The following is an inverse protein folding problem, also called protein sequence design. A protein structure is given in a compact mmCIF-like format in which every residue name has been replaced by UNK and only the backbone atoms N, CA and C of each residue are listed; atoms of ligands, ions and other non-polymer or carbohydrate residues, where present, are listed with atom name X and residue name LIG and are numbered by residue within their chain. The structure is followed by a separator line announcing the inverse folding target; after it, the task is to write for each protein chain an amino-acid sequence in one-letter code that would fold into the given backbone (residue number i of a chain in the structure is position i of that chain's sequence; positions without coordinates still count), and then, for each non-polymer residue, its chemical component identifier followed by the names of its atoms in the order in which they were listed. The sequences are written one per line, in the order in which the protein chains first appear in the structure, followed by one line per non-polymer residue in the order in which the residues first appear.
data_IF_282734926852
#
_entry.id   IF_282734926852
#
_cell.length_a   1.000
_cell.length_b   1.000
_cell.length_c   1.000
_cell.angle_alpha   90.00
_cell.angle_beta   90.00
_cell.angle_gamma   90.00
#
_symmetry.space_group_name_H-M   'P 1'
#
loop_
_entity.id
_entity.type
_entity.pdbx_description
1 polymer ?
#
# COMPACT_ATOMS: atom_id res chain seq x y z
N UNK A 1 6.47 -34.06 -0.26
CA UNK A 1 7.58 -33.10 0.07
C UNK A 1 7.74 -32.41 -1.78
N UNK A 2 6.85 -31.58 -1.57
CA UNK A 2 6.80 -30.42 -2.36
C UNK A 2 7.33 -29.31 -2.13
N UNK A 3 8.67 -29.15 -3.42
CA UNK A 3 9.34 -28.49 -3.18
C UNK A 3 9.00 -27.41 -4.32
N UNK A 4 8.59 -26.54 -3.58
CA UNK A 4 7.69 -25.35 -3.55
C UNK A 4 9.37 -24.21 -3.62
N UNK A 5 9.57 -24.23 -5.04
CA UNK A 5 10.63 -23.50 -5.12
C UNK A 5 10.28 -21.69 -5.82
N UNK A 6 10.13 -20.96 -4.38
CA UNK A 6 9.74 -19.64 -4.68
C UNK A 6 10.56 -19.19 -5.58
N UNK A 7 10.27 -18.04 -6.49
CA UNK A 7 10.86 -17.70 -7.47
C UNK A 7 11.47 -16.62 -6.26
N UNK A 8 13.16 -16.37 -7.23
CA UNK A 8 14.12 -16.02 -5.91
C UNK A 8 13.41 -14.28 -5.58
N UNK A 9 12.92 -13.62 -6.61
CA UNK A 9 12.35 -12.35 -6.64
C UNK A 9 11.41 -12.16 -5.42
N UNK A 10 10.53 -13.49 -5.17
CA UNK A 10 9.88 -13.36 -4.08
C UNK A 10 10.41 -14.14 -2.59
N UNK A 11 11.46 -14.36 -2.48
CA UNK A 11 12.45 -15.01 -1.63
C UNK A 11 13.01 -14.04 -1.15
N UNK A 12 13.99 -13.24 -1.88
CA UNK A 12 14.60 -11.68 -1.41
C UNK A 12 14.22 -10.50 -1.34
N UNK A 13 12.43 -10.64 -1.33
CA UNK A 13 11.89 -9.30 -1.62
C UNK A 13 12.29 -8.62 -0.05
N UNK A 14 12.47 -7.24 0.15
CA UNK A 14 12.76 -6.67 1.42
C UNK A 14 11.35 -7.00 1.95
N UNK A 15 11.62 -7.24 3.28
CA UNK A 15 10.36 -7.24 4.48
C UNK A 15 10.38 -6.30 5.60
N UNK A 16 11.48 -5.60 5.55
CA UNK A 16 11.76 -4.09 6.69
C UNK A 16 12.06 -3.17 6.56
N UNK A 17 12.14 -2.35 6.93
CA UNK A 17 12.65 -0.84 6.12
C UNK A 17 14.14 -0.90 5.83
N UNK A 18 15.03 -1.55 6.93
CA UNK A 18 16.04 -1.56 6.50
C UNK A 18 16.97 -2.37 5.27
N UNK A 19 16.24 -2.92 4.62
CA UNK A 19 16.48 -4.19 3.87
C UNK A 19 16.25 -3.19 2.61
N UNK A 20 15.15 -2.20 2.51
CA UNK A 20 15.51 -1.30 0.96
C UNK A 20 16.29 -0.67 0.83
N UNK A 21 17.01 -0.93 -0.30
CA UNK A 21 18.46 0.18 -0.97
C UNK A 21 17.90 0.84 -1.74
N UNK A 22 18.14 2.06 -1.58
CA UNK A 22 18.12 3.00 -2.86
C UNK A 22 16.74 3.79 -2.48
N UNK A 23 15.97 3.59 -1.57
CA UNK A 23 14.47 4.12 -0.83
C UNK A 23 14.50 4.59 0.61
N UNK A 24 15.72 4.61 0.93
CA UNK A 24 16.38 4.71 2.64
C UNK A 24 15.34 6.44 3.23
N UNK A 25 15.43 7.40 2.30
CA UNK A 25 14.80 8.40 2.72
C UNK A 25 13.31 8.53 2.91
N UNK A 26 12.85 7.92 1.63
CA UNK A 26 11.44 7.74 1.72
C UNK A 26 10.58 7.34 2.81
N UNK A 27 11.13 5.81 2.96
CA UNK A 27 11.05 5.29 3.65
C UNK A 27 11.31 5.75 5.77
N UNK A 28 12.06 6.44 5.34
CA UNK A 28 12.35 6.86 7.01
C UNK A 28 11.44 8.15 7.20
N UNK A 29 11.23 8.86 6.49
CA UNK A 29 10.24 10.02 6.32
C UNK A 29 8.94 9.46 6.34
N UNK A 30 8.16 8.63 5.46
CA UNK A 30 7.11 7.68 6.14
C UNK A 30 6.74 7.32 7.87
N UNK A 31 7.77 6.74 7.78
CA UNK A 31 8.41 6.09 9.51
C UNK A 31 8.16 6.81 10.38
N UNK A 32 8.86 8.06 10.13
CA UNK A 32 9.01 9.27 11.02
C UNK A 32 7.20 10.31 10.47
N UNK A 33 6.58 9.83 9.87
CA UNK A 33 5.05 10.65 9.73
C UNK A 33 4.33 9.80 10.70
N UNK A 34 4.34 7.94 10.56
CA UNK A 34 3.55 7.69 11.09
C UNK A 34 3.96 7.28 12.39
N UNK A 35 5.42 7.73 12.88
CA UNK A 35 5.30 7.63 14.81
C UNK A 35 4.96 9.43 14.76
N UNK A 36 4.87 10.39 14.18
CA UNK A 36 4.17 11.40 14.57
C UNK A 36 2.74 11.71 14.84
N UNK A 37 2.18 10.26 14.42
CA UNK A 37 0.71 10.39 14.16
C UNK A 37 0.39 11.60 13.07
N UNK A 38 1.29 11.72 12.07
CA UNK A 38 0.57 12.25 11.15
C UNK A 38 0.67 11.92 9.47
N UNK A 39 -0.22 10.61 9.96
CA UNK A 39 -0.79 9.61 8.78
C UNK A 39 -1.22 10.24 7.70
N UNK A 40 -1.05 10.43 6.64
CA UNK A 40 -1.83 11.17 5.23
C UNK A 40 -3.11 9.13 5.04
N UNK A 41 -4.07 10.03 4.31
CA UNK A 41 -5.15 8.91 4.32
C UNK A 41 -4.82 8.38 3.13
N UNK A 42 -4.08 9.12 1.93
CA UNK A 42 -3.58 8.22 0.65
C UNK A 42 -2.23 8.77 0.28
N UNK A 43 -0.83 7.55 0.26
CA UNK A 43 0.24 7.32 -0.15
C UNK A 43 0.13 7.04 -1.86
N UNK A 44 1.02 7.88 -2.91
CA UNK A 44 0.96 7.26 -4.08
C UNK A 44 2.63 7.53 -4.70
N UNK A 45 3.17 6.36 -4.76
CA UNK A 45 4.02 5.45 -5.11
C UNK A 45 4.19 5.71 -6.83
N UNK A 46 5.41 6.49 -7.24
CA UNK A 46 5.29 6.73 -8.69
C UNK A 46 7.26 6.26 -9.15
N UNK A 47 6.99 5.46 -9.78
CA UNK A 47 8.50 5.12 -10.37
C UNK A 47 8.32 4.19 -11.42
N UNK A 48 9.83 3.71 -12.29
CA UNK A 48 9.91 2.77 -12.96
C UNK A 48 9.88 0.99 -12.52
N UNK A 49 9.44 0.26 -13.18
CA UNK A 49 8.61 -1.36 -12.84
C UNK A 49 9.93 -2.00 -12.46
N UNK A 50 10.06 -2.57 -11.35
CA UNK A 50 11.05 -2.99 -10.38
C UNK A 50 12.05 -2.07 -9.30
N UNK A 51 11.63 -0.59 -9.36
CA UNK A 51 11.68 -0.18 -8.42
C UNK A 51 11.45 -0.35 -6.44
N UNK A 52 10.36 -1.20 -6.50
CA UNK A 52 9.79 -1.82 -4.86
C UNK A 52 8.89 -1.21 -4.63
N UNK A 53 8.00 -0.52 -5.73
CA UNK A 53 6.88 0.23 -4.87
C UNK A 53 5.81 -0.84 -4.14
N UNK A 54 5.66 -1.62 -5.06
CA UNK A 54 5.04 -2.33 -4.23
C UNK A 54 5.27 -3.12 -2.89
N UNK A 55 6.64 -3.43 -2.45
CA UNK A 55 7.47 -3.53 -1.70
C UNK A 55 7.32 -2.74 -0.32
N UNK A 56 7.54 -1.60 -0.97
CA UNK A 56 7.32 -0.42 -0.20
C UNK A 56 5.78 -0.16 0.33
N UNK A 57 4.99 -0.59 -0.09
CA UNK A 57 3.56 -0.43 0.19
C UNK A 57 3.16 -1.35 1.01
N UNK A 58 3.47 -2.71 1.25
CA UNK A 58 3.54 -3.76 2.34
C UNK A 58 4.46 -3.57 3.54
N UNK A 59 5.48 -2.76 3.17
CA UNK A 59 6.33 -2.36 4.61
C UNK A 59 5.64 -1.61 5.35
N UNK A 60 4.83 -0.30 4.65
CA UNK A 60 4.18 0.72 5.53
C UNK A 60 3.08 0.33 5.93
N UNK A 61 2.11 -0.41 5.39
CA UNK A 61 1.19 -1.30 5.57
C UNK A 61 1.54 -2.39 6.99
N UNK A 62 2.40 -2.92 7.08
CA UNK A 62 3.10 -3.75 8.39
C UNK A 62 3.19 -2.45 9.40
N UNK A 63 4.14 -1.49 9.09
CA UNK A 63 4.45 -0.27 9.71
C UNK A 63 2.85 0.05 10.80
N UNK A 64 2.02 0.30 9.66
CA UNK A 64 0.53 0.93 10.43
C UNK A 64 -0.22 -0.32 11.05
N UNK A 65 0.14 -1.13 10.81
CA UNK A 65 -0.54 -2.46 11.57
C UNK A 65 0.23 -3.91 12.36
N UNK A 66 1.25 -3.38 12.83
CA UNK A 66 1.86 -3.95 13.53
C UNK A 66 1.25 -3.97 15.09
N UNK A 67 1.23 -5.35 15.50
CA UNK A 67 0.43 -6.02 16.85
C UNK A 67 2.17 -5.10 17.88
N UNK A 68 2.75 -4.63 17.57
CA UNK A 68 3.94 -4.26 18.26
C UNK A 68 3.99 -2.68 18.46
N UNK A 69 3.52 -2.47 17.08
CA UNK A 69 2.99 -0.83 16.98
C UNK A 69 4.63 -0.57 16.54
N UNK A 70 4.60 0.92 16.34
CA UNK A 70 5.40 1.76 15.18
C UNK A 70 6.98 1.71 15.71
N UNK A 71 7.05 1.83 16.58
CA UNK A 71 8.72 1.96 17.52
C UNK A 71 9.40 0.64 17.68
N UNK A 72 8.49 -0.72 17.70
CA UNK A 72 8.65 -1.76 18.38
C UNK A 72 8.37 -2.41 16.53
N UNK A 73 8.79 -2.54 15.45
CA UNK A 73 8.45 -3.06 14.70
C UNK A 73 8.75 -4.37 14.49
N UNK A 74 8.56 -5.47 13.93
CA UNK A 74 9.24 -6.40 13.48
C UNK A 74 10.14 -6.79 12.80
N UNK A 75 11.18 -7.28 13.25
CA UNK A 75 12.50 -7.83 12.05
C UNK A 75 12.81 -9.14 11.54
N UNK A 76 13.17 -9.59 13.09
CA UNK A 76 13.39 -11.19 13.06
C UNK A 76 11.79 -12.16 12.74
N UNK A 77 11.08 -11.87 13.89
CA UNK A 77 9.84 -12.10 14.38
C UNK A 77 8.98 -11.59 14.21
N UNK A 78 7.76 -11.96 12.81
CA UNK A 78 6.61 -11.43 12.48
C UNK A 78 5.78 -11.63 13.53
N UNK A 79 5.09 -10.59 13.63
CA UNK A 79 3.99 -11.11 14.38
C UNK A 79 2.13 -11.31 13.53
N UNK A 80 1.62 -11.85 14.21
CA UNK A 80 0.23 -12.36 13.21
C UNK A 80 -0.29 -11.32 11.96
N UNK A 81 -0.12 -10.15 12.60
CA UNK A 81 -0.71 -9.09 11.07
C UNK A 81 0.64 -8.96 10.62
N UNK A 82 2.12 -8.75 10.99
CA UNK A 82 2.83 -8.65 9.91
C UNK A 82 3.21 -9.82 8.84
N UNK A 83 3.13 -11.43 10.10
CA UNK A 83 3.17 -12.70 8.94
C UNK A 83 2.10 -12.90 7.90
N UNK A 84 0.73 -12.40 8.14
CA UNK A 84 -0.25 -12.13 6.64
C UNK A 84 -0.08 -11.29 6.19
N UNK A 85 0.25 -10.04 6.31
CA UNK A 85 0.39 -8.97 5.18
C UNK A 85 1.62 -10.00 4.26
N UNK A 86 2.73 -9.59 4.91
CA UNK A 86 3.68 -10.40 3.63
C UNK A 86 3.06 -12.09 3.22
N UNK A 87 2.65 -12.63 3.58
CA UNK A 87 1.53 -13.69 2.31
C UNK A 87 0.54 -12.94 1.68
N UNK A 88 -0.03 -11.78 1.49
CA UNK A 88 -1.00 -11.65 1.48
C UNK A 88 -2.42 -11.95 1.36
N UNK A 89 -2.44 -12.22 2.88
CA UNK A 89 -3.57 -12.56 3.24
C UNK A 89 -4.28 -11.99 4.83
N UNK A 90 -3.86 -11.16 4.96
CA UNK A 90 -4.97 -10.10 5.85
C UNK A 90 -6.04 -9.75 5.38
N UNK A 91 -6.94 -9.76 6.35
CA UNK A 91 -8.48 -9.38 6.11
C UNK A 91 -8.45 -7.98 6.39
N UNK A 92 -7.89 -6.73 7.11
CA UNK A 92 -7.52 -5.72 6.64
C UNK A 92 -6.57 -5.18 5.66
N UNK A 93 -6.15 -5.63 5.06
CA UNK A 93 -4.88 -5.09 4.38
C UNK A 93 -5.21 -6.21 2.56
N UNK A 94 -6.12 -5.47 1.77
CA UNK A 94 -6.58 -5.92 0.27
C UNK A 94 -5.31 -5.67 -0.25
N UNK A 95 -4.73 -6.33 -1.40
CA UNK A 95 -4.06 -5.42 -2.60
C UNK A 95 -4.75 -6.18 -3.64
N UNK A 96 -4.73 -5.65 -4.56
CA UNK A 96 -5.20 -5.57 -5.79
C UNK A 96 -4.26 -4.95 -7.02
N UNK A 97 -4.30 -5.85 -7.91
CA UNK A 97 -3.56 -5.25 -9.01
C UNK A 97 -4.46 -4.61 -10.06
N UNK A 98 -4.02 -3.50 -10.50
CA UNK A 98 -5.60 -2.56 -11.59
C UNK A 98 -4.57 -3.23 -12.65
N UNK A 99 -3.63 -3.82 -13.18
CA UNK A 99 -3.82 -4.25 -14.57
C UNK A 99 -4.30 -5.77 -14.57
N UNK A 100 -4.98 -6.34 -13.59
CA UNK A 100 -5.71 -7.56 -14.20
C UNK A 100 -6.74 -7.42 -13.10
N UNK A 101 -7.45 -6.39 -12.18
CA UNK A 101 -8.52 -5.85 -12.18
C UNK A 101 -8.70 -4.60 -12.38
N UNK A 102 -9.69 -4.17 -13.78
CA UNK A 102 -9.90 -2.66 -14.30
C UNK A 102 -11.25 -2.40 -14.24
N UNK A 103 -12.16 -3.42 -13.33
CA UNK A 103 -13.42 -3.51 -13.74
C UNK A 103 -13.73 -2.50 -12.40
N UNK A 104 -15.15 -1.30 -12.95
CA UNK A 104 -15.93 -0.58 -11.71
C UNK A 104 -16.49 -1.52 -10.85
N UNK A 105 -16.75 -3.12 -11.07
CA UNK A 105 -17.18 -3.75 -9.86
C UNK A 105 -16.23 -4.71 -9.18
N UNK A 106 -14.94 -4.26 -9.56
CA UNK A 106 -13.95 -4.72 -8.58
C UNK A 106 -13.75 -3.57 -7.38
N UNK A 107 -13.75 -2.59 -8.09
CA UNK A 107 -13.50 -1.09 -7.21
C UNK A 107 -14.97 -1.10 -6.20
N UNK A 108 -16.13 -0.81 -6.98
CA UNK A 108 -17.16 -0.84 -5.91
C UNK A 108 -17.02 -2.03 -4.82
N UNK A 109 -16.43 -3.05 -5.10
CA UNK A 109 -16.78 -4.49 -4.11
C UNK A 109 -15.56 -3.53 -2.51
N UNK A 110 -14.46 -3.07 -3.54
CA UNK A 110 -13.02 -2.69 -2.47
C UNK A 110 -14.20 -1.42 -1.48
N UNK A 111 -15.05 -0.38 -2.11
CA UNK A 111 -15.62 0.52 -1.29
C UNK A 111 -16.56 0.03 -0.42
N UNK A 112 -17.41 -0.78 -1.24
CA UNK A 112 -18.38 -1.30 -0.06
C UNK A 112 -18.01 -2.03 1.37
N UNK A 113 -16.72 -2.90 0.93
CA UNK A 113 -15.69 -3.69 2.29
C UNK A 113 -14.98 -2.45 3.08
N UNK A 114 -14.59 -1.30 2.31
CA UNK A 114 -14.52 0.09 2.89
C UNK A 114 -15.58 0.39 3.77
N UNK A 115 -16.75 0.39 4.07
CA UNK A 115 -17.59 0.91 4.66
C UNK A 115 -17.62 0.10 6.24
N UNK A 116 -16.76 -0.63 6.30
CA UNK A 116 -16.78 -1.65 7.88
C UNK A 116 -15.68 -1.40 8.16
N UNK A 117 -15.43 -0.81 9.61
CA UNK A 117 -14.20 -0.86 10.11
C UNK A 117 -13.48 -1.89 10.13
N UNK A 118 -12.23 -1.58 10.22
CA UNK A 118 -10.85 -2.88 10.58
C UNK A 118 -11.12 -4.05 11.92
N UNK A 119 -11.44 -5.52 11.30
CA UNK A 119 -11.71 -6.39 12.41
C UNK A 119 -10.46 -6.92 13.04
N UNK A 120 -9.33 -7.24 12.98
CA UNK A 120 -7.98 -7.43 13.14
C UNK A 120 -7.08 -6.43 13.29
N UNK A 121 -7.21 -5.26 12.58
CA UNK A 121 -6.32 -4.50 12.66
C UNK A 121 -6.33 -2.97 12.92
N UNK A 122 -5.36 -2.13 13.20
CA UNK A 122 -5.76 -0.43 13.37
C UNK A 122 -6.09 0.04 11.88
N UNK A 123 -5.70 -0.45 11.25
CA UNK A 123 -6.30 0.45 9.43
C UNK A 123 -6.45 -0.56 8.84
N UNK A 124 -7.77 -0.59 7.74
CA UNK A 124 -8.11 -1.00 6.94
C UNK A 124 -7.18 -0.23 5.65
N UNK A 125 -6.26 -1.15 5.29
CA UNK A 125 -5.43 -0.54 3.76
C UNK A 125 -5.86 -1.09 2.82
N UNK A 126 -5.84 -0.22 1.75
CA UNK A 126 -6.13 -1.19 0.04
C UNK A 126 -4.47 -0.91 -0.62
N UNK A 127 -4.17 -1.57 -0.91
CA UNK A 127 -2.90 -1.44 -1.83
C UNK A 127 -3.47 -1.49 -3.27
N UNK A 128 -3.07 -0.80 -4.14
CA UNK A 128 -3.66 -0.79 -5.46
C UNK A 128 -2.75 -0.47 -6.75
N UNK A 129 -1.87 -1.74 -6.95
CA UNK A 129 -0.82 -1.72 -7.98
C UNK A 129 -1.41 -1.21 -9.25
N UNK A 130 -0.10 -0.38 -10.24
CA UNK A 130 -0.25 -0.12 -11.65
C UNK A 130 -1.97 0.68 -11.38
N UNK A 131 -2.29 1.48 -10.95
CA UNK A 131 -3.41 2.11 -10.57
C UNK A 131 -3.61 3.42 -11.83
N UNK A 132 -2.78 3.10 -12.62
CA UNK A 132 -3.19 4.06 -14.01
C UNK A 132 -3.84 3.09 -14.94
N UNK A 133 -3.91 2.15 -14.53
CA UNK A 133 -4.84 0.57 -15.02
C UNK A 133 -6.19 0.82 -15.07
N UNK A 134 -6.86 1.22 -14.16
CA UNK A 134 -8.32 1.64 -13.80
C UNK A 134 -9.03 2.63 -14.92
N UNK A 135 -10.24 2.06 -15.00
CA UNK A 135 -10.91 2.10 -16.22
C UNK A 135 -11.49 3.98 -15.05
N UNK A 136 -11.70 5.07 -16.38
CA UNK A 136 -12.22 6.37 -15.81
C UNK A 136 -13.29 6.31 -14.40
N UNK A 137 -14.28 5.01 -15.11
CA UNK A 137 -15.24 5.21 -14.16
C UNK A 137 -14.89 4.54 -12.74
N UNK A 138 -14.13 3.71 -12.62
CA UNK A 138 -13.53 2.95 -11.72
C UNK A 138 -12.89 3.67 -10.46
N UNK A 139 -12.01 4.46 -11.27
CA UNK A 139 -10.91 5.56 -10.57
C UNK A 139 -11.98 6.83 -9.88
N UNK A 140 -13.18 7.34 -11.16
CA UNK A 140 -13.66 8.16 -10.20
C UNK A 140 -15.14 7.86 -9.31
N UNK A 141 -15.27 6.25 -9.03
CA UNK A 141 -15.91 5.80 -7.60
C UNK A 141 -14.89 5.85 -7.01
N UNK A 142 -13.81 5.58 -6.66
CA UNK A 142 -12.39 6.05 -5.98
C UNK A 142 -12.24 7.37 -5.23
N UNK A 143 -12.73 8.23 -5.71
CA UNK A 143 -12.06 9.55 -5.84
C UNK A 143 -13.36 10.09 -4.12
N UNK A 144 -14.29 9.50 -4.17
CA UNK A 144 -15.59 9.84 -3.58
C UNK A 144 -15.41 9.51 -2.22
N UNK A 145 -14.87 8.15 -2.43
CA UNK A 145 -13.76 7.74 -0.53
C UNK A 145 -12.75 8.28 -0.53
N UNK A 146 -11.83 8.63 -1.07
CA UNK A 146 -10.35 9.55 -1.15
C UNK A 146 -11.13 11.34 -0.60
N UNK A 147 -11.85 11.86 -0.94
CA UNK A 147 -12.23 12.79 -0.19
C UNK A 147 -12.91 13.20 0.72
N UNK A 148 -13.64 12.11 1.45
CA UNK A 148 -13.78 11.61 2.60
C UNK A 148 -13.55 10.40 3.53
N UNK A 149 -12.30 9.72 3.69
CA UNK A 149 -12.47 8.74 3.47
C UNK A 149 -12.40 8.62 5.23
N UNK A 150 -13.01 7.24 5.73
CA UNK A 150 -13.13 7.26 7.37
C UNK A 150 -11.57 7.49 8.06
N UNK A 151 -11.53 7.37 9.28
CA UNK A 151 -10.40 7.88 9.81
C UNK A 151 -9.56 6.64 9.81
N UNK A 152 -10.25 5.63 9.83
CA UNK A 152 -9.41 3.94 9.82
C UNK A 152 -8.91 3.53 8.75
N UNK A 153 -9.24 4.45 7.36
CA UNK A 153 -8.93 3.50 5.69
C UNK A 153 -8.03 4.34 5.72
N UNK A 154 -6.99 3.75 4.65
CA UNK A 154 -5.44 3.94 4.38
C UNK A 154 -5.43 3.35 2.77
N UNK A 155 -4.94 4.17 2.23
CA UNK A 155 -4.90 4.15 0.60
C UNK A 155 -3.16 3.94 0.25
N UNK A 156 -2.61 3.26 -0.77
CA UNK A 156 -1.59 2.71 -1.04
C UNK A 156 -1.41 2.81 -2.39
N UNK A 157 -0.99 3.86 -3.24
CA UNK A 157 -1.49 3.68 -4.82
C UNK A 157 -0.51 3.36 -5.30
N UNK A 158 0.28 2.98 -6.26
CA UNK A 158 1.46 2.52 -7.12
C UNK A 158 0.86 2.51 -8.06
N UNK A 159 2.21 3.42 -9.15
CA UNK A 159 2.00 3.45 -10.47
C UNK A 159 3.31 3.82 -11.30
N UNK A 160 3.42 3.06 -12.31
CA UNK A 160 4.56 3.56 -13.37
C UNK A 160 4.36 4.50 -14.22
N UNK A 161 2.97 5.11 -14.65
CA UNK A 161 2.74 6.43 -15.32
C UNK A 161 2.06 7.22 -14.55
N UNK A 162 2.40 8.48 -14.19
CA UNK A 162 1.89 9.57 -12.84
C UNK A 162 1.11 10.43 -14.05
N UNK A 163 1.59 10.43 -14.84
CA UNK A 163 0.82 11.12 -16.05
C UNK A 163 -0.67 10.63 -16.33
N UNK A 164 -0.76 9.58 -16.76
CA UNK A 164 -2.73 9.18 -16.84
C UNK A 164 -3.39 8.99 -15.50
N UNK A 165 -2.58 9.54 -14.50
CA UNK A 165 -3.65 9.70 -13.04
C UNK A 165 -4.46 11.16 -13.17
N UNK A 166 -5.91 11.39 -13.29
CA UNK A 166 -6.52 12.29 -13.23
C UNK A 166 -5.99 12.96 -12.14
N UNK A 167 -5.72 14.42 -12.70
CA UNK A 167 -4.95 15.76 -11.71
C UNK A 167 -5.98 15.61 -10.72
N UNK A 168 -7.42 15.59 -10.68
CA UNK A 168 -8.05 16.14 -9.28
C UNK A 168 -7.48 15.19 -8.40
N UNK A 169 -6.89 14.07 -8.58
CA UNK A 169 -6.57 12.66 -7.77
C UNK A 169 -5.25 13.60 -6.16
N UNK A 170 -4.22 14.47 -7.44
CA UNK A 170 -3.35 15.37 -6.59
C UNK A 170 -3.96 15.92 -5.43
N UNK A 171 -4.73 16.53 -5.38
CA UNK A 171 -5.07 17.22 -4.48
C UNK A 171 -5.57 17.17 -2.94
N UNK A 172 -5.58 15.34 -2.96
CA UNK A 172 -5.78 15.00 -2.05
C UNK A 172 -5.36 13.62 -1.83
N UNK A 173 -3.85 13.81 -2.13
CA UNK A 173 -2.60 12.53 -2.04
C UNK A 173 -1.69 13.20 -1.23
N UNK A 174 -0.92 12.53 -0.78
CA UNK A 174 0.43 13.11 -0.20
C UNK A 174 1.31 12.91 -0.87
N UNK A 175 2.06 13.22 -2.51
CA UNK A 175 2.78 12.48 -2.47
C UNK A 175 4.72 12.98 -2.06
N UNK A 176 5.30 11.88 -1.72
CA UNK A 176 6.59 11.61 -1.36
C UNK A 176 7.13 11.00 -3.31
N UNK A 177 7.53 11.94 -3.89
CA UNK A 177 7.92 12.12 -5.11
C UNK A 177 9.36 11.77 -4.56
N UNK A 178 9.64 10.64 -5.18
CA UNK A 178 10.80 9.71 -5.33
C UNK A 178 11.09 10.44 -7.22
N UNK A 179 12.33 11.45 -6.57
CA UNK A 179 13.22 12.12 -7.84
C UNK A 179 14.11 10.39 -8.30
N UNK A 180 14.31 9.83 -9.19
CA UNK A 180 15.16 9.19 -9.43
C UNK A 180 15.88 10.25 -10.37
N UNK A 181 16.76 10.24 -10.01
CA UNK A 181 17.99 10.54 -10.33
C UNK A 181 18.70 9.47 -11.88
#
# INVERSE_FOLDING_TARGET
MTNNSKVLALKYRPQIPEDLIGQEVVIETIINGIKSEKTPNAYLFTGIRGVGKTTIARIIAKALNCKNGINNLCKEKFCENCSSIINSSHIDVLEMDAASKTGVDDVRDLIEFSRYGPTSAKYKIFIIDEVHMLSKQAFNALLKTLEEPPNYLKFIFATTEIKKIPAVSYTHLTLPTTNSV
#
